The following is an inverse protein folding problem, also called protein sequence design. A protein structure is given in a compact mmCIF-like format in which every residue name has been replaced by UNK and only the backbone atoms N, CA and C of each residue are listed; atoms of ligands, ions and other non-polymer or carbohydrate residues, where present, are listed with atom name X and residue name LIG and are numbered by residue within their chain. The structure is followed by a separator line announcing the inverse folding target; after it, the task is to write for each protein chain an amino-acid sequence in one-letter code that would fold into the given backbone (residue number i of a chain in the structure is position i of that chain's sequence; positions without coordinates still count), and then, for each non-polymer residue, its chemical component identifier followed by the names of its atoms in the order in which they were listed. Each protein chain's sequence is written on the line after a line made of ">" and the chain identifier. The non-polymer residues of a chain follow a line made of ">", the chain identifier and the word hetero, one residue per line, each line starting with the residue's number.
data_IF_129894528845
#
_entry.id   IF_129894528845
#
_cell.length_a   1.000
_cell.length_b   1.000
_cell.length_c   1.000
_cell.angle_alpha   90.00
_cell.angle_beta   90.00
_cell.angle_gamma   90.00
#
_symmetry.space_group_name_H-M   'P 1'
#
loop_
_entity.id
_entity.type
_entity.pdbx_description
1 polymer ?
#
# COMPACT_ATOMS: atom_id res chain seq x y z
N UNK A 1 21.01 6.51 -43.49
CA UNK A 1 19.48 5.67 -42.21
C UNK A 1 20.76 5.05 -41.40
N UNK A 2 20.34 5.37 -40.19
CA UNK A 2 21.51 5.38 -39.16
C UNK A 2 21.17 3.62 -38.26
N UNK A 3 23.29 3.80 -37.63
CA UNK A 3 22.78 2.07 -36.91
C UNK A 3 22.11 2.27 -35.27
N UNK A 4 21.07 1.38 -35.44
CA UNK A 4 20.96 1.11 -34.13
C UNK A 4 21.49 1.05 -33.17
N UNK A 5 21.79 1.88 -32.30
CA UNK A 5 22.40 1.99 -31.25
C UNK A 5 21.99 1.21 -30.40
N UNK A 6 22.87 -0.32 -29.92
CA UNK A 6 22.66 -1.37 -29.23
C UNK A 6 22.48 -0.88 -27.49
N UNK A 7 21.82 -0.41 -27.08
CA UNK A 7 21.14 0.10 -25.83
C UNK A 7 21.87 -1.39 -24.60
N UNK A 8 23.44 -1.53 -24.60
CA UNK A 8 23.25 -2.49 -23.87
C UNK A 8 22.62 -2.34 -22.78
N UNK A 9 21.65 -3.03 -21.99
CA UNK A 9 21.81 -2.86 -20.34
C UNK A 9 22.54 -3.09 -19.75
N UNK A 10 22.83 -2.13 -19.38
CA UNK A 10 23.73 -2.12 -18.07
C UNK A 10 23.52 -2.97 -16.71
N UNK A 11 23.52 -3.90 -16.35
CA UNK A 11 22.98 -4.72 -15.10
C UNK A 11 23.17 -3.73 -13.87
N UNK A 12 22.42 -3.31 -13.15
CA UNK A 12 22.79 -1.96 -11.84
C UNK A 12 23.70 -3.19 -11.15
N UNK A 13 24.71 -2.27 -11.05
CA UNK A 13 25.68 -2.88 -10.44
C UNK A 13 25.26 -2.88 -8.64
N UNK A 14 25.60 -3.87 -7.63
CA UNK A 14 25.41 -4.03 -6.43
C UNK A 14 26.43 -3.29 -6.03
N UNK A 15 26.60 -2.38 -4.99
CA UNK A 15 27.72 -1.65 -4.61
C UNK A 15 27.45 -2.17 -2.45
N UNK A 16 26.08 -2.04 -2.21
CA UNK A 16 25.59 -2.20 -1.02
C UNK A 16 24.84 -3.44 -0.71
N UNK A 17 24.54 -3.60 0.64
CA UNK A 17 22.91 -4.74 0.38
C UNK A 17 21.96 -4.02 0.25
N UNK A 18 22.02 -1.96 0.83
CA UNK A 18 21.04 -1.40 0.47
C UNK A 18 20.27 -1.25 -0.82
N UNK A 19 21.57 -1.06 -1.70
CA UNK A 19 21.46 -1.05 -3.24
C UNK A 19 20.95 -2.27 -3.65
N UNK A 20 20.77 -3.92 -3.25
CA UNK A 20 20.29 -4.96 -3.40
C UNK A 20 18.71 -4.98 -3.10
N UNK A 21 18.65 -4.22 -1.83
CA UNK A 21 17.70 -4.22 -1.61
C UNK A 21 16.51 -3.40 -2.57
N UNK A 22 16.94 -2.23 -2.61
CA UNK A 22 16.43 -1.59 -3.62
C UNK A 22 16.15 -1.68 -5.18
N UNK A 23 17.17 -2.87 -5.24
CA UNK A 23 16.66 -3.55 -7.00
C UNK A 23 15.81 -4.03 -6.83
N UNK A 24 15.60 -4.93 -5.85
CA UNK A 24 14.93 -6.58 -5.52
C UNK A 24 13.51 -5.93 -5.39
N UNK A 25 13.24 -4.76 -4.29
CA UNK A 25 11.83 -3.97 -4.64
C UNK A 25 11.50 -3.29 -5.99
N UNK A 26 12.24 -2.24 -6.60
CA UNK A 26 12.07 -1.86 -8.05
C UNK A 26 11.89 -3.05 -8.87
N UNK A 27 12.41 -4.37 -9.01
CA UNK A 27 12.07 -5.48 -9.30
C UNK A 27 10.92 -5.83 -9.41
N UNK A 28 10.29 -6.54 -7.99
CA UNK A 28 9.02 -6.89 -7.69
C UNK A 28 8.34 -5.90 -8.30
N UNK A 29 8.67 -4.60 -8.00
CA UNK A 29 7.22 -3.59 -8.20
C UNK A 29 6.95 -3.63 -9.93
N UNK A 30 7.92 -3.62 -10.70
CA UNK A 30 8.05 -3.28 -12.16
C UNK A 30 7.44 -5.17 -12.79
N UNK A 31 7.28 -5.60 -11.82
CA UNK A 31 7.03 -7.56 -12.11
C UNK A 31 5.31 -7.14 -12.12
N UNK A 32 4.58 -6.13 -10.79
CA UNK A 32 3.49 -6.46 -10.46
C UNK A 32 3.16 -5.11 -11.64
N UNK A 33 3.67 -4.20 -11.84
CA UNK A 33 3.09 -3.31 -12.90
C UNK A 33 2.43 -3.85 -14.37
N UNK A 34 3.80 -4.64 -14.61
CA UNK A 34 3.56 -5.23 -15.76
C UNK A 34 2.83 -6.83 -15.99
N UNK A 35 1.94 -6.74 -15.01
CA UNK A 35 1.34 -8.26 -14.59
C UNK A 35 -0.22 -8.04 -15.35
N UNK A 36 -0.09 -8.06 -16.89
CA UNK A 36 -1.26 -8.34 -17.34
C UNK A 36 -2.48 -9.15 -16.86
N UNK A 37 -3.32 -8.74 -16.37
CA UNK A 37 -4.37 -9.56 -16.01
C UNK A 37 -4.57 -10.94 -17.20
N UNK A 38 -5.03 -12.05 -16.61
CA UNK A 38 -5.46 -13.06 -17.28
C UNK A 38 -6.64 -12.98 -17.20
N UNK A 39 -7.24 -12.62 -18.62
CA UNK A 39 -9.13 -12.05 -18.48
C UNK A 39 -9.53 -13.49 -18.68
N UNK A 40 -9.05 -14.52 -17.91
CA UNK A 40 -10.33 -15.31 -17.39
C UNK A 40 -9.54 -16.43 -16.03
N UNK A 41 -8.92 -15.94 -15.31
CA UNK A 41 -8.40 -16.58 -14.15
C UNK A 41 -9.78 -16.85 -13.42
N UNK A 42 -10.89 -17.24 -13.40
CA UNK A 42 -11.80 -18.17 -12.56
C UNK A 42 -11.07 -19.04 -11.86
N UNK A 43 -10.68 -18.51 -10.73
CA UNK A 43 -10.13 -19.91 -9.84
C UNK A 43 -10.62 -18.77 -8.41
N UNK A 44 -11.80 -19.13 -7.62
CA UNK A 44 -12.46 -19.54 -6.67
C UNK A 44 -11.39 -18.83 -5.48
N UNK A 45 -11.74 -17.76 -4.85
CA UNK A 45 -11.34 -17.12 -3.31
C UNK A 45 -11.17 -18.24 -2.57
N UNK A 46 -10.08 -19.11 -2.41
CA UNK A 46 -9.61 -20.34 -1.70
C UNK A 46 -7.66 -20.20 -1.95
N UNK A 47 -7.62 -18.99 -2.20
CA UNK A 47 -5.95 -19.10 -1.80
C UNK A 47 -5.97 -18.42 0.11
N UNK A 48 -6.04 -19.28 0.56
CA UNK A 48 -6.03 -19.36 2.08
C UNK A 48 -4.56 -18.92 2.68
N UNK A 49 -4.28 -18.57 3.71
CA UNK A 49 -3.03 -18.71 4.09
C UNK A 49 -2.06 -19.25 3.58
N UNK A 50 -1.83 -20.33 3.57
CA UNK A 50 -0.89 -20.96 2.54
C UNK A 50 -0.21 -20.89 0.97
N UNK A 51 -1.18 -20.00 0.19
CA UNK A 51 -0.45 -20.03 -1.08
C UNK A 51 -0.31 -18.64 -1.69
N UNK A 52 0.29 -17.79 -0.72
CA UNK A 52 1.02 -16.29 -0.98
C UNK A 52 1.79 -15.71 -0.79
N UNK A 53 2.67 -16.32 -1.89
CA UNK A 53 4.50 -16.10 -2.12
C UNK A 53 5.14 -14.55 -1.34
N UNK A 54 4.57 -13.65 -1.24
CA UNK A 54 4.87 -11.88 -0.91
C UNK A 54 4.38 -12.56 0.25
N UNK A 55 3.26 -13.23 1.44
CA UNK A 55 3.16 -13.12 2.36
C UNK A 55 4.57 -14.31 3.19
N UNK A 56 5.44 -14.79 2.64
CA UNK A 56 6.97 -15.43 2.94
C UNK A 56 8.00 -14.70 3.10
N UNK A 57 7.91 -13.44 2.61
CA UNK A 57 8.46 -12.46 3.10
C UNK A 57 8.57 -11.76 4.04
N UNK A 58 9.58 -11.28 4.73
CA UNK A 58 9.40 -10.42 5.99
C UNK A 58 8.62 -9.34 5.64
N UNK A 59 8.17 -8.93 6.66
CA UNK A 59 7.45 -7.92 6.54
C UNK A 59 7.81 -6.28 6.63
N UNK A 60 9.25 -6.72 6.69
CA UNK A 60 10.14 -5.37 6.68
C UNK A 60 10.22 -5.11 4.96
N UNK A 61 10.56 -6.18 4.46
CA UNK A 61 10.77 -5.98 2.66
C UNK A 61 9.23 -5.94 2.39
N UNK A 62 8.18 -6.47 2.74
CA UNK A 62 6.25 -6.22 2.32
C UNK A 62 6.30 -5.09 2.14
N UNK A 63 6.54 -4.18 3.36
CA UNK A 63 6.01 -3.07 3.87
C UNK A 63 7.40 -2.10 2.72
N UNK A 64 8.13 -2.01 2.63
CA UNK A 64 8.48 -1.48 0.95
C UNK A 64 8.43 -1.64 -0.06
N UNK A 65 8.02 -2.88 -0.37
CA UNK A 65 7.28 -2.96 -1.89
C UNK A 65 5.87 -2.53 -1.73
N UNK A 66 4.96 -2.64 -0.81
CA UNK A 66 3.68 -1.88 -0.81
C UNK A 66 4.03 -0.37 -0.89
N UNK A 67 4.97 0.59 0.12
CA UNK A 67 5.23 1.84 -0.51
C UNK A 67 6.27 1.88 -1.44
N UNK A 68 6.97 1.43 -2.24
CA UNK A 68 7.60 1.55 -3.63
C UNK A 68 6.44 1.72 -4.65
N UNK A 69 5.27 0.18 -4.20
CA UNK A 69 4.25 -0.14 -5.59
C UNK A 69 3.42 1.79 -5.59
N UNK A 70 3.15 1.83 -3.89
CA UNK A 70 2.21 3.26 -3.56
C UNK A 70 2.73 4.76 -4.66
N UNK A 71 4.17 4.74 -4.21
CA UNK A 71 4.73 5.79 -4.72
C UNK A 71 5.15 6.19 -6.27
N UNK A 72 4.93 4.69 -7.08
CA UNK A 72 5.32 4.66 -8.40
C UNK A 72 4.33 5.64 -9.29
N UNK A 73 3.25 6.24 -9.29
CA UNK A 73 2.63 7.39 -9.03
C UNK A 73 1.34 6.18 -10.97
N UNK A 74 1.31 4.77 -10.54
CA UNK A 74 -0.19 4.69 -10.92
C UNK A 74 -1.05 5.38 -10.17
N UNK A 75 -2.19 5.90 -11.08
CA UNK A 75 -2.90 6.70 -10.75
C UNK A 75 -4.42 6.02 -9.31
N UNK A 76 -4.00 5.04 -9.29
CA UNK A 76 -4.89 4.13 -8.26
C UNK A 76 -4.45 2.78 -8.31
N UNK A 77 -3.19 2.43 -7.23
CA UNK A 77 -3.05 0.82 -6.54
C UNK A 77 -4.10 -0.08 -7.10
N UNK A 78 -4.40 -1.01 -7.57
CA UNK A 78 -5.67 -1.88 -8.00
C UNK A 78 -5.86 -2.79 -6.53
N UNK A 79 -7.15 -2.54 -6.26
CA UNK A 79 -7.59 -3.03 -4.90
C UNK A 79 -7.06 -4.88 -4.89
N UNK A 80 -7.04 -4.92 -6.03
CA UNK A 80 -6.75 -7.13 -6.21
C UNK A 80 -5.25 -6.68 -5.66
N UNK A 81 -4.22 -5.96 -6.03
CA UNK A 81 -2.53 -6.35 -5.78
C UNK A 81 -2.67 -6.13 -4.02
N UNK A 82 -3.48 -4.79 -4.15
CA UNK A 82 -3.04 -5.51 -2.20
C UNK A 82 -3.75 -6.05 -1.53
N UNK A 83 -4.75 -6.80 -1.90
CA UNK A 83 -5.08 -8.50 -1.35
C UNK A 83 -4.24 -9.41 -1.57
N UNK A 84 -2.96 -9.10 -2.29
CA UNK A 84 -1.92 -9.97 -2.55
C UNK A 84 -1.10 -9.36 -1.80
N UNK A 85 -0.71 -8.11 -1.30
CA UNK A 85 0.51 -7.43 -0.44
C UNK A 85 -0.04 -6.83 0.78
N UNK A 86 -1.14 -6.99 1.23
CA UNK A 86 -1.45 -7.09 2.08
C UNK A 86 -1.58 -8.22 3.54
N UNK A 87 -0.65 -8.47 4.62
CA UNK A 87 -0.64 -9.49 5.88
C UNK A 87 -0.87 -9.19 6.81
N UNK A 88 -1.75 -10.00 7.35
CA UNK A 88 -1.81 -9.30 9.02
C UNK A 88 -0.33 -9.26 10.05
N UNK A 89 0.93 -10.01 9.45
CA UNK A 89 1.92 -9.38 9.69
C UNK A 89 2.73 -8.32 9.36
N UNK A 90 1.75 -6.76 9.16
CA UNK A 90 2.02 -5.80 8.35
C UNK A 90 1.88 -5.21 9.22
N UNK A 91 3.08 -4.22 9.72
CA UNK A 91 3.04 -2.51 11.05
C UNK A 91 2.77 -1.49 10.43
N UNK A 92 3.24 -1.30 9.54
CA UNK A 92 3.48 -0.23 8.49
C UNK A 92 2.83 0.01 7.31
N UNK A 93 1.51 0.47 7.05
CA UNK A 93 1.70 0.30 5.44
C UNK A 93 1.08 2.02 5.53
N UNK A 94 1.30 2.39 3.77
CA UNK A 94 1.25 4.03 3.33
C UNK A 94 0.39 3.42 1.93
N UNK A 95 -0.53 4.34 1.85
CA UNK A 95 -1.42 4.25 0.67
C UNK A 95 -1.20 5.91 0.04
N UNK A 96 -0.61 6.16 -0.81
CA UNK A 96 -0.55 7.35 -1.54
C UNK A 96 -2.29 8.04 -2.50
N UNK A 97 -3.14 7.06 -3.14
CA UNK A 97 -4.20 7.70 -3.32
C UNK A 97 -4.92 6.17 -2.58
N UNK A 98 -6.44 6.83 -2.23
CA UNK A 98 -7.22 6.07 -1.55
C UNK A 98 -8.02 5.29 -2.72
N UNK A 99 -8.56 3.96 -2.36
CA UNK A 99 -9.87 3.62 -3.27
C UNK A 99 -10.33 2.80 -2.41
N UNK A 100 -11.86 2.97 -2.36
CA UNK A 100 -13.23 1.97 -2.21
C UNK A 100 -12.85 0.57 -1.50
N UNK A 101 -12.00 0.08 -2.79
CA UNK A 101 -11.70 -1.31 -2.33
C UNK A 101 -10.53 -1.58 -1.68
N UNK A 102 -9.45 -0.78 -0.81
CA UNK A 102 -9.19 -0.74 0.96
C UNK A 102 -10.32 -0.76 2.01
N UNK A 103 -11.61 -1.14 1.68
CA UNK A 103 -12.34 -0.89 2.78
C UNK A 103 -12.45 -3.18 2.72
N UNK A 104 -12.36 -3.68 2.10
CA UNK A 104 -12.30 -5.22 1.54
C UNK A 104 -10.80 -5.58 2.20
N UNK A 105 -9.51 -4.61 2.53
CA UNK A 105 -8.17 -5.38 3.00
C UNK A 105 -8.47 -4.72 4.31
N UNK A 106 -8.65 -3.93 4.97
CA UNK A 106 -8.87 -3.83 6.21
C UNK A 106 -9.26 -4.67 7.25
N UNK A 107 -9.85 -5.67 7.04
CA UNK A 107 -9.95 -6.78 8.12
C UNK A 107 -8.60 -7.57 8.28
N UNK A 108 -8.18 -7.79 7.18
CA UNK A 108 -6.32 -8.37 7.55
C UNK A 108 -5.96 -7.61 8.33
N UNK A 109 -5.73 -6.21 8.22
CA UNK A 109 -4.55 -5.44 9.30
C UNK A 109 -4.75 -5.62 10.96
N UNK A 110 -4.34 -7.04 11.15
CA UNK A 110 -4.68 -7.27 12.51
C UNK A 110 -3.91 -7.07 13.29
N UNK A 111 -2.30 -6.19 12.81
CA UNK A 111 -1.36 -5.80 13.82
C UNK A 111 -0.67 -4.67 13.47
N UNK A 112 -1.44 -4.12 12.34
CA UNK A 112 -1.34 -2.40 11.97
C UNK A 112 -1.28 -1.77 12.85
N UNK A 113 0.09 -1.18 13.16
CA UNK A 113 -0.01 0.31 14.23
C UNK A 113 -0.19 1.76 13.59
N UNK A 114 0.54 2.13 12.05
CA UNK A 114 0.78 3.13 11.51
C UNK A 114 0.31 2.73 10.32
N UNK A 115 -0.80 3.56 9.91
CA UNK A 115 -1.40 3.78 8.53
C UNK A 115 -1.43 5.49 8.09
N UNK A 116 -1.00 5.61 6.90
CA UNK A 116 -1.05 6.40 6.14
C UNK A 116 -1.66 6.77 4.79
N UNK A 117 -2.66 7.89 5.07
CA UNK A 117 -3.50 7.48 3.73
C UNK A 117 -3.54 8.75 3.41
N UNK A 118 -2.79 9.21 2.01
CA UNK A 118 -2.71 10.72 0.99
C UNK A 118 -3.87 10.60 0.11
N UNK A 119 -3.88 11.86 0.00
CA UNK A 119 -5.16 11.98 -1.56
C UNK A 119 -6.26 11.40 -1.50
N UNK A 120 -6.76 11.44 -0.40
CA UNK A 120 -7.74 10.71 -0.35
C UNK A 120 -9.14 11.07 0.21
N UNK A 121 -9.81 10.08 -0.47
CA UNK A 121 -11.79 10.32 -0.20
C UNK A 121 -12.43 9.55 0.60
N UNK A 122 -11.51 9.60 1.77
CA UNK A 122 -12.06 8.78 2.87
C UNK A 122 -13.18 9.38 3.47
N UNK A 123 -14.03 8.77 4.03
CA UNK A 123 -15.12 9.09 4.02
C UNK A 123 -15.43 8.79 5.55
N UNK A 124 -16.48 9.24 6.31
CA UNK A 124 -16.68 8.60 7.46
C UNK A 124 -16.92 7.32 7.98
N UNK A 125 -17.28 5.89 6.85
CA UNK A 125 -17.50 5.11 6.56
C UNK A 125 -15.70 4.21 6.42
N UNK A 126 -14.95 5.14 5.73
CA UNK A 126 -13.34 4.17 5.58
C UNK A 126 -13.07 4.72 7.25
N UNK A 127 -12.90 5.15 7.86
CA UNK A 127 -12.41 5.60 9.01
C UNK A 127 -13.70 4.72 10.38
N UNK A 128 -14.78 4.39 10.15
CA UNK A 128 -15.35 3.55 10.97
C UNK A 128 -14.76 2.18 10.28
N UNK A 129 -14.60 1.37 9.36
CA UNK A 129 -13.82 0.39 8.99
C UNK A 129 -12.69 0.06 9.69
N UNK A 130 -11.76 1.15 9.53
CA UNK A 130 -10.17 1.01 10.69
C UNK A 130 -10.96 1.14 11.97
N UNK A 131 -11.46 2.00 12.32
CA UNK A 131 -11.68 1.81 13.95
C UNK A 131 -12.22 0.14 14.29
N UNK A 132 -13.39 -0.39 13.37
CA UNK A 132 -13.27 -1.89 13.95
C UNK A 132 -12.74 -3.06 13.65
N UNK A 133 -11.89 -2.81 12.67
CA UNK A 133 -11.06 -3.80 12.09
C UNK A 133 -9.36 -3.41 12.05
N UNK A 134 -8.82 -2.72 12.13
CA UNK A 134 -7.35 -2.09 12.60
C UNK A 134 -7.28 -1.90 14.23
N UNK A 135 -7.49 -2.80 15.02
CA UNK A 135 -8.04 -2.58 16.75
C UNK A 135 -6.15 -2.03 17.09
N UNK A 136 -5.25 -2.46 16.69
CA UNK A 136 -3.45 -1.84 17.09
C UNK A 136 -3.09 -0.79 16.50
N UNK A 137 -4.60 -0.01 15.70
CA UNK A 137 -3.54 1.33 15.15
C UNK A 137 -3.84 2.16 16.00
N UNK A 138 -2.19 2.61 16.41
CA UNK A 138 -2.57 3.89 17.10
C UNK A 138 -1.75 5.19 16.48
N UNK A 139 -1.55 5.09 15.01
CA UNK A 139 -1.10 6.26 14.35
C UNK A 139 -1.91 6.29 13.01
N UNK A 140 -2.96 7.40 12.79
CA UNK A 140 -3.27 7.80 11.56
C UNK A 140 -3.18 8.82 10.68
N UNK A 141 -2.45 9.17 9.60
CA UNK A 141 -1.95 9.87 9.39
C UNK A 141 -3.17 10.28 7.70
N UNK A 142 -3.74 10.99 7.64
CA UNK A 142 -4.34 11.64 6.76
C UNK A 142 -4.28 12.78 6.28
N UNK A 143 -3.56 12.85 4.87
CA UNK A 143 -3.34 13.71 4.16
C UNK A 143 -4.46 14.17 3.14
N UNK A 144 -4.95 15.62 2.75
CA UNK A 144 -5.21 16.00 1.53
C UNK A 144 -6.88 15.04 1.53
N UNK A 145 -7.61 14.83 2.49
CA UNK A 145 -8.72 14.17 2.56
C UNK A 145 -10.24 15.57 2.02
N UNK A 146 -10.92 15.08 0.97
CA UNK A 146 -11.67 16.11 0.41
C UNK A 146 -13.15 15.88 0.97
N UNK A 147 -13.09 14.76 2.24
CA UNK A 147 -14.32 14.86 2.34
C UNK A 147 -14.29 14.84 4.12
N UNK A 148 -13.32 14.82 4.92
CA UNK A 148 -12.97 14.87 5.95
C UNK A 148 -13.43 16.14 6.48
N UNK A 149 -14.69 16.97 6.54
CA UNK A 149 -15.15 18.51 7.02
C UNK A 149 -15.38 18.53 8.04
N UNK A 150 -15.93 17.66 9.18
CA UNK A 150 -15.91 17.33 10.29
C UNK A 150 -15.78 16.03 11.00
N UNK A 151 -15.25 15.99 12.44
CA UNK A 151 -14.80 15.29 13.27
C UNK A 151 -15.48 14.23 13.42
N UNK A 152 -14.89 13.29 12.90
CA UNK A 152 -15.60 12.14 13.79
C UNK A 152 -14.63 11.53 14.76
N UNK A 153 -14.85 12.16 16.42
CA UNK A 153 -14.27 11.12 17.19
C UNK A 153 -13.89 10.25 17.56
N UNK A 154 -13.19 9.28 16.68
CA UNK A 154 -12.10 8.36 17.04
C UNK A 154 -12.21 7.96 18.92
N UNK A 155 -13.33 7.06 19.60
CA UNK A 155 -13.01 7.38 20.76
C UNK A 155 -11.95 7.56 21.32
N UNK A 156 -11.13 7.98 21.90
CA UNK A 156 -10.11 8.73 22.42
C UNK A 156 -9.24 8.01 23.27
N UNK A 157 -9.55 6.80 23.30
CA UNK A 157 -8.84 5.38 24.04
C UNK A 157 -7.52 4.70 23.52
N UNK A 158 -7.47 5.13 21.75
CA UNK A 158 -6.37 4.61 21.21
C UNK A 158 -6.08 4.98 20.01
N UNK A 159 -6.32 6.48 19.48
CA UNK A 159 -5.69 6.66 18.11
C UNK A 159 -4.54 8.18 18.74
N UNK A 160 -3.47 7.99 18.17
CA UNK A 160 -2.77 8.97 19.16
C UNK A 160 -2.82 9.55 17.57
N UNK A 161 -2.37 10.98 17.43
CA UNK A 161 -2.06 12.00 16.55
C UNK A 161 -3.16 11.68 15.13
N UNK A 162 -4.24 12.16 15.00
CA UNK A 162 -4.64 13.10 13.89
C UNK A 162 -3.99 13.69 13.51
N UNK A 163 -3.58 14.37 12.25
CA UNK A 163 -2.95 15.25 11.93
C UNK A 163 -3.44 15.75 10.38
N UNK A 164 -4.69 16.58 10.14
CA UNK A 164 -4.72 17.03 9.11
C UNK A 164 -4.21 18.68 8.90
N UNK A 165 -3.66 18.22 7.96
CA UNK A 165 -2.52 19.54 7.61
C UNK A 165 -2.82 20.01 6.28
N UNK A 166 -4.55 21.33 6.64
CA UNK A 166 -4.73 22.29 5.29
C UNK A 166 -4.20 23.62 5.13
N UNK A 167 -3.12 23.61 5.40
CA UNK A 167 -2.03 24.78 5.66
C UNK A 167 -1.37 24.45 3.34
N UNK A 168 -2.01 25.20 2.98
CA UNK A 168 -1.39 26.23 1.64
C UNK A 168 -2.69 26.00 0.24
N UNK A 169 -3.37 26.59 0.91
CA UNK A 169 -4.25 27.30 -0.64
C UNK A 169 -4.67 28.48 -0.23
N UNK A 170 -3.46 29.57 -0.66
CA UNK A 170 -3.89 30.81 -0.80
C UNK A 170 -3.92 30.79 -2.22
#
# INVERSE_FOLDING_TARGET
>A
MPRREDKTDEMPSVNSVSSLLQLSVAHIVTRIENFDTPANSTTNSVMGELGNLFHQLPSSLLEQVIIAYATNGIDRPEAFVLEYLISKHLKFARFHVYSEGYLTVFPRFENLISLVLRYTAADSDCLRELGIHCKNLRILDVFDCRHCDSVTVLPESEIALYRNNEEKRN
#
